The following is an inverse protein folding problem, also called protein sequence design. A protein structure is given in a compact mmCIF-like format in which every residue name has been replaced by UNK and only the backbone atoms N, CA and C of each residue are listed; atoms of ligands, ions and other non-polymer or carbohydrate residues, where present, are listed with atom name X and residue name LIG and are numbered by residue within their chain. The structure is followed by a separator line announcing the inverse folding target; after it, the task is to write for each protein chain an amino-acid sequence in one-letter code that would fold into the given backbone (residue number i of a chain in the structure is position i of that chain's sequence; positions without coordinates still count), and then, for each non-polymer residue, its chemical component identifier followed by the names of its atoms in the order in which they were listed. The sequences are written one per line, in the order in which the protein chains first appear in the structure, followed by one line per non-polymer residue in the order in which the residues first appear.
data_IF_144344254280
#
_entry.id   IF_144344254280
#
_cell.length_a   1.000
_cell.length_b   1.000
_cell.length_c   1.000
_cell.angle_alpha   90.00
_cell.angle_beta   90.00
_cell.angle_gamma   90.00
#
_symmetry.space_group_name_H-M   'P 1'
#
loop_
_entity.id
_entity.type
_entity.pdbx_description
1 polymer ?
#
# COMPACT_ATOMS: atom_id res chain seq x y z
N UNK A 1 3.09 -16.29 8.62
CA UNK A 1 2.91 -15.06 7.62
C UNK A 1 1.79 -14.13 8.52
N UNK A 2 1.87 -12.82 8.68
CA UNK A 2 0.96 -12.64 9.13
C UNK A 2 -0.20 -11.50 8.00
N UNK A 3 -1.55 -11.73 8.74
CA UNK A 3 -2.78 -11.51 7.90
C UNK A 3 -3.03 -10.42 8.37
N UNK A 4 -3.18 -9.60 7.54
CA UNK A 4 -3.60 -7.73 7.56
C UNK A 4 -5.22 -7.79 7.16
N UNK A 5 -5.80 -7.33 7.79
CA UNK A 5 -7.53 -6.95 7.07
C UNK A 5 -7.47 -6.03 6.55
N UNK A 6 -7.41 -6.26 5.11
CA UNK A 6 -7.57 -5.16 4.07
C UNK A 6 -8.73 -4.55 4.20
N UNK A 7 -9.47 -3.51 4.49
CA UNK A 7 -10.85 -2.90 4.55
C UNK A 7 -11.44 -2.21 3.19
N UNK A 8 -10.03 -1.09 2.49
CA UNK A 8 -10.02 -0.77 1.25
C UNK A 8 -8.62 -0.11 0.60
N UNK A 9 -8.86 -0.65 -0.73
CA UNK A 9 -7.66 -0.67 -1.88
C UNK A 9 -7.79 0.12 -3.09
N UNK A 10 -7.10 1.00 -3.19
CA UNK A 10 -7.48 2.05 -4.10
C UNK A 10 -5.82 1.93 -5.02
N UNK A 11 -6.13 2.01 -6.57
CA UNK A 11 -4.66 1.88 -7.22
C UNK A 11 -4.58 2.86 -8.48
N UNK A 12 -3.86 3.56 -8.08
CA UNK A 12 -3.44 4.83 -9.01
C UNK A 12 -2.33 4.52 -9.99
N UNK A 13 -2.06 5.81 -10.78
CA UNK A 13 -1.29 5.46 -11.68
C UNK A 13 0.39 4.83 -11.49
N UNK A 14 0.65 5.81 -10.19
CA UNK A 14 2.19 5.50 -10.09
C UNK A 14 2.35 4.79 -8.40
N UNK A 15 0.78 4.94 -7.56
CA UNK A 15 1.00 4.84 -6.01
C UNK A 15 -0.02 3.89 -5.75
N UNK A 16 -0.22 3.46 -4.81
CA UNK A 16 -1.69 2.72 -3.82
C UNK A 16 -1.98 3.15 -3.04
N UNK A 17 -3.39 3.11 -2.33
CA UNK A 17 -3.65 3.39 -0.82
C UNK A 17 -3.99 2.07 -0.44
N UNK A 18 -3.93 1.72 0.51
CA UNK A 18 -4.31 0.86 1.26
C UNK A 18 -5.04 0.96 2.70
N UNK A 19 -6.34 0.86 3.11
CA UNK A 19 -7.05 0.95 4.01
C UNK A 19 -6.89 -0.25 4.94
N UNK A 20 -5.97 -0.23 6.14
CA UNK A 20 -5.64 -1.80 6.75
C UNK A 20 -6.20 -1.48 8.40
N UNK A 21 -6.78 -2.72 8.74
CA UNK A 21 -6.50 -3.10 10.04
C UNK A 21 -5.52 -3.69 10.45
N UNK A 22 -4.95 -3.11 11.42
CA UNK A 22 -3.84 -4.39 11.90
C UNK A 22 -3.77 -4.03 13.50
N UNK A 23 -3.30 -5.77 14.14
CA UNK A 23 -2.84 -5.77 15.35
C UNK A 23 -1.80 -4.92 15.54
N UNK A 24 -1.82 -3.91 16.93
CA UNK A 24 -1.27 -2.89 17.33
C UNK A 24 0.23 -3.30 17.73
N UNK A 25 0.79 -4.51 17.73
CA UNK A 25 1.53 -5.10 18.25
C UNK A 25 2.60 -4.85 16.68
N UNK A 26 2.45 -4.82 15.62
CA UNK A 26 3.12 -4.58 14.39
C UNK A 26 3.19 -3.12 14.36
N UNK A 27 4.51 -2.79 13.99
CA UNK A 27 4.36 -1.49 13.22
C UNK A 27 3.50 -0.84 11.49
N UNK A 28 3.75 0.13 12.07
CA UNK A 28 3.33 0.66 10.47
C UNK A 28 4.35 0.47 9.44
N UNK A 29 5.52 0.23 9.92
CA UNK A 29 6.73 0.04 8.73
C UNK A 29 6.78 -1.30 8.70
N UNK A 30 6.50 -2.36 9.64
CA UNK A 30 6.47 -3.72 9.45
C UNK A 30 5.35 -4.50 8.46
N UNK A 31 3.89 -3.39 8.72
CA UNK A 31 3.60 -3.85 7.48
C UNK A 31 3.36 -2.96 6.24
N UNK A 32 4.13 -1.82 6.26
CA UNK A 32 4.42 -1.39 4.41
C UNK A 32 5.80 -2.22 4.23
N UNK A 33 6.33 -2.89 4.89
CA UNK A 33 7.39 -4.01 4.07
C UNK A 33 6.48 -4.57 3.91
N UNK A 34 6.02 -5.51 4.68
CA UNK A 34 5.38 -7.09 4.08
C UNK A 34 4.59 -6.52 2.25
N UNK A 35 3.56 -5.71 2.72
CA UNK A 35 2.56 -5.42 1.53
C UNK A 35 4.01 -4.89 0.04
N UNK A 36 4.62 -4.26 0.43
CA UNK A 36 5.59 -3.55 -0.47
C UNK A 36 6.62 -4.66 -1.02
N UNK A 37 7.05 -5.78 -0.42
CA UNK A 37 8.05 -6.88 -0.59
C UNK A 37 6.81 -7.81 -0.79
N UNK A 38 6.16 -8.30 -0.86
CA UNK A 38 5.15 -9.58 -1.31
C UNK A 38 4.48 -9.02 -2.75
N UNK A 39 3.98 -8.07 -2.61
CA UNK A 39 3.26 -7.19 -4.46
C UNK A 39 4.64 -7.51 -5.10
N UNK A 40 5.62 -5.96 -5.00
CA UNK A 40 6.70 -5.98 -5.54
C UNK A 40 7.50 -7.31 -6.13
N UNK A 41 7.46 -8.35 -5.62
CA UNK A 41 8.16 -9.71 -5.71
C UNK A 41 7.57 -10.11 -6.34
N UNK A 42 5.64 -10.56 -6.78
CA UNK A 42 4.73 -11.50 -7.25
C UNK A 42 4.53 -10.79 -8.55
N UNK A 43 4.87 -8.90 -8.82
CA UNK A 43 4.77 -8.26 -9.65
C UNK A 43 6.09 -8.35 -10.99
N UNK A 44 7.09 -8.34 -10.09
CA UNK A 44 8.51 -8.59 -10.87
C UNK A 44 8.68 -9.60 -11.33
N UNK A 45 7.95 -11.18 -10.44
CA UNK A 45 7.92 -12.16 -11.25
C UNK A 45 6.90 -12.71 -11.97
N UNK A 46 6.10 -11.97 -12.23
CA UNK A 46 5.02 -11.73 -13.35
C UNK A 46 4.71 -11.50 -14.79
N UNK A 47 5.52 -10.35 -15.17
CA UNK A 47 5.63 -9.35 -15.33
C UNK A 47 7.56 -9.09 -15.62
N UNK A 48 8.41 -9.64 -15.86
CA UNK A 48 10.00 -9.93 -15.87
C UNK A 48 10.31 -8.64 -16.62
N UNK A 49 9.16 -8.15 -17.56
CA UNK A 49 9.71 -7.29 -18.71
C UNK A 49 9.74 -5.82 -18.11
N UNK A 50 9.32 -6.03 -16.79
CA UNK A 50 9.00 -4.59 -15.79
C UNK A 50 10.19 -4.02 -15.50
N UNK A 51 10.83 -4.96 -15.22
CA UNK A 51 12.05 -5.45 -14.54
C UNK A 51 13.18 -5.04 -14.87
N UNK A 52 13.05 -5.42 -16.35
CA UNK A 52 14.07 -4.96 -17.52
C UNK A 52 14.34 -3.97 -18.37
N UNK A 53 12.66 -3.04 -18.16
CA UNK A 53 12.71 -2.09 -18.61
C UNK A 53 13.21 -0.73 -17.26
N UNK A 54 12.69 -0.99 -15.93
CA UNK A 54 12.38 0.05 -14.89
C UNK A 54 13.24 0.01 -14.08
N UNK A 55 13.64 -1.06 -13.72
CA UNK A 55 14.14 -1.74 -11.97
C UNK A 55 15.41 -2.40 -12.28
N UNK A 56 16.23 -2.24 -13.40
CA UNK A 56 17.35 -2.85 -13.35
C UNK A 56 18.37 -2.41 -12.42
N UNK A 57 18.42 -3.70 -11.06
CA UNK A 57 19.01 -3.78 -9.92
C UNK A 57 18.35 -2.92 -8.78
N UNK A 58 16.98 -2.66 -8.95
CA UNK A 58 15.96 -2.27 -8.50
C UNK A 58 14.71 -3.04 -7.71
N UNK A 59 14.24 -2.12 -6.67
CA UNK A 59 12.60 -2.98 -5.80
C UNK A 59 11.96 -2.02 -6.84
N UNK A 60 10.89 -3.05 -7.08
CA UNK A 60 9.18 -2.50 -7.73
C UNK A 60 8.68 -1.13 -6.83
N UNK A 61 9.11 -1.24 -5.88
CA UNK A 61 8.70 0.61 -5.01
C UNK A 61 9.59 1.45 -4.70
N UNK A 62 9.41 2.70 -4.63
CA UNK A 62 10.10 3.38 -3.88
C UNK A 62 10.33 3.12 -2.62
N UNK A 63 11.50 3.89 -1.53
CA UNK A 63 11.81 3.02 -0.37
C UNK A 63 10.99 3.40 0.73
N UNK A 64 10.68 4.58 0.74
CA UNK A 64 9.47 5.57 1.79
C UNK A 64 8.07 4.99 1.46
N UNK A 65 7.16 5.00 2.51
CA UNK A 65 6.01 5.02 2.74
C UNK A 65 5.30 5.70 3.48
N UNK A 66 3.40 6.31 3.24
CA UNK A 66 3.19 7.36 3.85
C UNK A 66 2.13 6.14 4.72
N UNK A 67 2.08 6.86 6.00
CA UNK A 67 1.00 6.35 7.13
C UNK A 67 0.39 7.00 7.87
N UNK A 68 -0.84 7.12 7.91
CA UNK A 68 -1.90 8.24 8.94
C UNK A 68 -2.92 7.22 9.57
N UNK A 69 -3.03 7.84 11.16
CA UNK A 69 -4.43 7.28 11.32
C UNK A 69 -5.55 7.98 11.30
N UNK A 70 -7.00 7.41 11.35
CA UNK A 70 -7.86 7.58 11.46
C UNK A 70 -9.10 7.90 12.29
N UNK A 71 -9.38 8.40 13.27
CA UNK A 71 -10.47 8.12 14.76
C UNK A 71 -11.55 7.52 13.79
N UNK A 72 -11.41 6.50 14.91
CA UNK A 72 -12.66 5.52 14.86
C UNK A 72 -13.26 5.09 13.57
N UNK A 73 -13.18 3.62 13.45
CA UNK A 73 -13.52 3.32 11.54
C UNK A 73 -15.45 3.61 11.91
N UNK A 74 -16.04 4.11 11.33
CA UNK A 74 -17.23 3.96 10.93
C UNK A 74 -17.41 3.99 9.02
N UNK A 75 -18.63 3.61 8.71
CA UNK A 75 -18.65 3.56 7.15
C UNK A 75 -18.12 4.81 6.80
N UNK A 76 -18.60 5.81 7.13
CA UNK A 76 -18.53 7.43 6.67
C UNK A 76 -16.99 7.80 6.66
N UNK A 77 -16.44 7.20 7.59
CA UNK A 77 -14.75 7.42 7.67
C UNK A 77 -13.88 6.89 6.82
N UNK A 78 -14.75 5.40 6.02
CA UNK A 78 -13.72 4.80 4.80
C UNK A 78 -14.70 5.55 3.57
N UNK A 79 -15.57 5.76 3.83
CA UNK A 79 -16.28 6.92 2.17
C UNK A 79 -15.17 8.30 2.39
N UNK A 80 -15.36 8.76 3.60
CA UNK A 80 -14.50 10.34 3.70
C UNK A 80 -12.87 10.03 2.91
N UNK A 81 -12.61 8.69 3.62
CA UNK A 81 -11.09 8.34 3.17
C UNK A 81 -10.75 8.28 1.85
N UNK A 82 -11.81 7.65 1.14
CA UNK A 82 -11.86 7.43 -0.22
C UNK A 82 -12.09 8.97 -1.22
N UNK A 83 -12.43 9.82 -0.64
CA UNK A 83 -13.06 11.02 -1.30
C UNK A 83 -11.80 11.71 -1.21
N UNK A 84 -11.30 11.37 0.32
CA UNK A 84 -10.03 12.36 0.38
C UNK A 84 -8.50 11.60 -0.15
N UNK A 85 -8.89 10.65 -0.83
CA UNK A 85 -7.60 10.42 -1.85
C UNK A 85 -8.28 10.91 -3.06
N UNK A 86 -9.03 10.78 -3.64
CA UNK A 86 -9.82 11.14 -4.99
C UNK A 86 -8.93 12.28 -4.55
N UNK A 87 -8.95 13.13 -3.64
CA UNK A 87 -8.74 15.10 -3.96
C UNK A 87 -7.58 15.71 -3.29
N UNK A 88 -6.26 14.67 -3.00
CA UNK A 88 -4.99 14.74 -2.43
C UNK A 88 -4.39 15.56 -3.50
N UNK A 89 -3.53 16.69 -3.20
CA UNK A 89 -2.86 16.92 -4.25
C UNK A 89 -1.37 16.61 -4.40
N UNK A 90 -0.87 16.10 -5.40
CA UNK A 90 0.22 15.39 -5.87
C UNK A 90 2.06 15.85 -4.98
#
# INVERSE_FOLDING_TARGET
MILHHVIALEIVDDHIHVFVQCDPKHSPADIARQFKSYSGKHLLKRYPEIRESYFWRGGFWKIGYYGGTTDAVSEEVVERYIEEIEHAPE
#
